data_IF_780148134854
#
_entry.id   IF_780148134854
#
_cell.length_a   1.000
_cell.length_b   1.000
_cell.length_c   1.000
_cell.angle_alpha   90.00
_cell.angle_beta   90.00
_cell.angle_gamma   90.00
#
_symmetry.space_group_name_H-M   'P 1'
#
loop_
_entity.id
_entity.type
_entity.pdbx_description
1 polymer ?
#
# COMPACT_ATOMS: atom_id res chain seq x y z
N UNK A 1 -13.11 -56.03 -30.32
CA UNK A 1 -12.74 -56.65 -28.84
C UNK A 1 -12.60 -55.01 -27.98
N UNK A 2 -11.73 -54.37 -28.72
CA UNK A 2 -11.36 -53.15 -27.88
C UNK A 2 -12.17 -52.44 -26.92
N UNK A 3 -13.31 -51.89 -27.81
CA UNK A 3 -14.18 -50.84 -26.59
C UNK A 3 -14.85 -51.57 -25.50
N UNK A 4 -15.18 -52.93 -25.32
CA UNK A 4 -15.38 -53.80 -24.34
C UNK A 4 -14.59 -53.54 -22.67
N UNK A 5 -13.50 -53.38 -23.07
CA UNK A 5 -12.36 -53.18 -21.77
C UNK A 5 -12.10 -52.25 -21.49
N UNK A 6 -12.31 -51.28 -22.31
CA UNK A 6 -12.75 -49.60 -22.10
C UNK A 6 -13.73 -49.11 -21.29
N UNK A 7 -14.92 -49.97 -21.29
CA UNK A 7 -16.39 -49.33 -20.51
C UNK A 7 -16.14 -50.66 -19.32
N UNK A 8 -15.33 -51.45 -19.07
CA UNK A 8 -15.57 -52.21 -18.05
C UNK A 8 -14.56 -51.55 -17.14
N UNK A 9 -13.15 -50.62 -17.36
CA UNK A 9 -12.43 -50.33 -16.75
C UNK A 9 -13.23 -49.17 -16.32
N UNK A 10 -13.74 -48.15 -16.92
CA UNK A 10 -14.53 -46.76 -16.68
C UNK A 10 -15.55 -47.50 -15.74
N UNK A 11 -16.31 -48.14 -15.76
CA UNK A 11 -17.71 -49.06 -14.70
C UNK A 11 -17.03 -49.59 -13.27
N UNK A 12 -15.97 -49.84 -13.16
CA UNK A 12 -14.96 -50.31 -11.97
C UNK A 12 -14.34 -48.76 -11.31
N UNK A 13 -14.08 -47.74 -12.05
CA UNK A 13 -13.91 -47.02 -11.55
C UNK A 13 -14.28 -46.12 -11.12
N UNK A 14 -15.39 -46.12 -11.59
CA UNK A 14 -16.54 -45.10 -10.97
C UNK A 14 -17.56 -45.78 -9.90
N UNK A 15 -17.29 -47.05 -9.61
CA UNK A 15 -18.05 -48.04 -8.82
C UNK A 15 -16.95 -48.11 -7.54
N UNK A 16 -15.40 -47.85 -7.89
CA UNK A 16 -14.55 -47.63 -6.91
C UNK A 16 -14.84 -46.60 -6.19
N UNK A 17 -14.71 -45.26 -7.00
CA UNK A 17 -15.11 -44.43 -6.75
C UNK A 17 -16.30 -43.61 -5.62
N UNK A 18 -17.70 -44.39 -6.01
CA UNK A 18 -18.69 -44.49 -5.47
C UNK A 18 -18.61 -45.54 -3.97
N UNK A 19 -17.37 -46.25 -3.95
CA UNK A 19 -17.51 -47.47 -3.41
C UNK A 19 -16.81 -46.38 -1.57
N UNK A 20 -15.38 -45.56 -2.37
CA UNK A 20 -14.79 -44.41 -1.12
C UNK A 20 -15.60 -43.26 -1.17
N UNK A 21 -16.57 -42.94 -2.00
CA UNK A 21 -17.64 -41.70 -1.06
C UNK A 21 -18.37 -42.37 0.25
N UNK A 22 -18.78 -43.39 -0.32
CA UNK A 22 -19.51 -44.07 0.96
C UNK A 22 -18.51 -44.07 2.37
N UNK A 23 -17.69 -44.09 2.12
CA UNK A 23 -16.22 -44.53 3.52
C UNK A 23 -16.11 -42.97 3.99
N UNK A 24 -16.68 -41.89 3.48
CA UNK A 24 -16.10 -40.61 3.78
C UNK A 24 -17.21 -40.06 4.66
N UNK A 25 -18.26 -40.97 4.90
CA UNK A 25 -19.46 -39.99 5.87
C UNK A 25 -20.11 -41.00 6.93
N UNK A 26 -18.69 -41.71 7.69
CA UNK A 26 -18.81 -41.66 9.05
C UNK A 26 -18.57 -40.91 9.73
N UNK A 27 -18.95 -39.36 9.55
CA UNK A 27 -18.47 -38.66 10.29
C UNK A 27 -18.62 -39.28 12.21
N UNK A 28 -17.47 -39.42 12.81
CA UNK A 28 -17.66 -39.59 14.12
C UNK A 28 -18.55 -38.72 14.98
N UNK A 29 -20.04 -38.98 14.65
CA UNK A 29 -20.98 -38.06 15.40
C UNK A 29 -20.80 -38.43 16.93
N UNK A 30 -20.52 -39.06 17.63
CA UNK A 30 -20.84 -39.48 18.99
C UNK A 30 -19.48 -40.33 19.53
N UNK A 31 -18.24 -39.73 19.73
CA UNK A 31 -17.19 -39.78 20.81
C UNK A 31 -18.13 -39.23 21.44
N UNK A 32 -18.89 -40.08 22.25
CA UNK A 32 -19.23 -39.96 23.43
C UNK A 32 -17.94 -39.74 24.60
N UNK A 33 -17.50 -38.80 25.12
CA UNK A 33 -16.49 -38.33 25.68
C UNK A 33 -16.80 -39.82 27.29
N UNK A 34 -16.41 -40.63 27.30
CA UNK A 34 -16.77 -41.62 28.28
C UNK A 34 -16.44 -40.97 29.98
N UNK A 35 -17.92 -40.59 30.39
CA UNK A 35 -18.46 -39.89 31.82
C UNK A 35 -17.41 -40.87 32.91
N UNK A 36 -16.56 -40.33 33.11
CA UNK A 36 -16.46 -41.08 34.64
C UNK A 36 -16.62 -41.38 35.10
N UNK A 37 -16.59 -42.89 35.62
CA UNK A 37 -17.43 -44.01 36.80
C UNK A 37 -17.53 -43.62 37.92
N UNK A 38 -18.70 -43.32 38.79
CA UNK A 38 -18.69 -42.14 40.09
C UNK A 38 -17.97 -43.43 41.31
N UNK A 39 -17.17 -42.91 41.56
CA UNK A 39 -16.12 -43.41 43.14
C UNK A 39 -16.09 -42.37 43.99
N UNK A 40 -16.63 -42.56 45.53
CA UNK A 40 -16.48 -41.86 46.40
C UNK A 40 -15.37 -40.93 46.47
N UNK A 41 -13.86 -40.91 46.10
CA UNK A 41 -12.87 -40.25 46.23
C UNK A 41 -12.46 -39.76 44.51
N UNK A 42 -12.62 -38.70 44.34
CA UNK A 42 -12.10 -38.56 42.73
C UNK A 42 -11.40 -37.36 42.69
N UNK A 43 -10.43 -37.65 41.52
CA UNK A 43 -9.61 -36.55 41.24
C UNK A 43 -10.47 -35.84 40.17
N UNK A 44 -10.76 -34.39 40.16
CA UNK A 44 -11.05 -33.30 39.37
C UNK A 44 -9.32 -32.80 38.43
N UNK A 45 -9.36 -33.60 36.70
CA UNK A 45 -7.99 -32.94 36.58
C UNK A 45 -8.62 -31.49 36.19
N UNK A 46 -7.26 -30.94 36.24
CA UNK A 46 -6.77 -29.44 36.11
C UNK A 46 -7.71 -28.72 34.69
N UNK A 47 -8.39 -27.76 34.76
CA UNK A 47 -9.30 -26.50 33.71
C UNK A 47 -10.06 -28.19 33.10
N UNK A 48 -10.96 -28.59 34.13
CA UNK A 48 -12.04 -29.54 33.84
C UNK A 48 -12.99 -28.99 35.23
N UNK A 49 -14.51 -28.86 34.65
CA UNK A 49 -15.45 -28.74 35.48
C UNK A 49 -16.10 -29.84 35.48
N UNK A 50 -16.82 -30.73 36.51
CA UNK A 50 -17.68 -31.88 36.73
C UNK A 50 -18.96 -31.61 37.03
N UNK A 51 -19.77 -31.62 36.36
CA UNK A 51 -21.28 -31.32 37.39
C UNK A 51 -21.69 -32.65 37.57
N UNK A 52 -22.58 -32.38 38.61
CA UNK A 52 -22.93 -33.74 39.52
C UNK A 52 -24.02 -33.41 39.49
N UNK A 53 -25.44 -34.59 39.29
CA UNK A 53 -26.51 -34.53 39.74
C UNK A 53 -26.69 -35.44 40.85
N UNK A 54 -27.90 -35.16 41.61
CA UNK A 54 -28.32 -35.94 43.11
C UNK A 54 -29.53 -36.16 42.83
N UNK A 55 -29.73 -37.64 42.13
CA UNK A 55 -31.46 -38.08 42.34
C UNK A 55 -32.19 -37.43 41.06
N UNK A 56 -31.40 -36.86 40.03
CA UNK A 56 -31.54 -36.32 38.76
C UNK A 56 -31.95 -34.75 39.00
N UNK A 57 -31.41 -34.43 40.07
CA UNK A 57 -31.68 -32.69 40.22
C UNK A 57 -29.78 -32.42 39.94
N UNK A 58 -29.46 -31.28 39.67
CA UNK A 58 -28.60 -30.41 39.50
C UNK A 58 -27.93 -30.47 41.03
N UNK A 59 -26.63 -30.59 41.77
CA UNK A 59 -26.19 -30.74 43.00
C UNK A 59 -25.26 -29.74 42.99
N UNK A 60 -24.00 -29.74 42.26
CA UNK A 60 -23.49 -28.53 42.20
C UNK A 60 -22.10 -28.77 41.33
N UNK A 61 -21.48 -27.92 41.09
CA UNK A 61 -20.31 -28.00 39.74
C UNK A 61 -18.90 -28.88 40.89
N UNK A 62 -17.73 -29.23 40.42
CA UNK A 62 -16.55 -29.32 40.82
C UNK A 62 -15.78 -29.02 40.26
N UNK A 63 -14.98 -28.35 41.15
CA UNK A 63 -13.60 -27.24 40.80
C UNK A 63 -12.38 -28.53 40.96
N UNK A 64 -11.62 -28.26 39.96
CA UNK A 64 -10.41 -29.18 39.87
C UNK A 64 -9.36 -29.45 41.35
N UNK A 65 -9.08 -30.59 41.96
CA UNK A 65 -8.84 -30.97 42.87
C UNK A 65 -9.45 -32.31 43.32
N UNK A 66 -9.78 -32.49 44.38
CA UNK A 66 -10.02 -33.59 45.27
C UNK A 66 -11.58 -33.36 45.76
N UNK A 67 -12.26 -34.05 44.97
CA UNK A 67 -13.76 -34.37 45.10
C UNK A 67 -14.39 -36.00 45.99
N UNK A 68 -15.30 -35.16 46.70
CA UNK A 68 -16.35 -36.21 47.76
C UNK A 68 -17.51 -36.62 46.83
N UNK A 69 -17.80 -37.67 46.57
CA UNK A 69 -19.17 -38.08 45.83
C UNK A 69 -19.23 -39.33 46.37
N UNK A 70 -21.36 -39.69 46.54
CA UNK A 70 -21.92 -40.34 47.57
C UNK A 70 -22.34 -40.91 46.05
N UNK A 71 -21.43 -42.41 46.53
CA UNK A 71 -22.12 -43.16 45.40
C UNK A 71 -23.13 -43.61 45.37
N UNK A 72 -24.14 -44.28 44.19
CA UNK A 72 -25.29 -44.20 44.10
C UNK A 72 -26.28 -43.17 44.10
N UNK A 73 -25.81 -42.29 44.85
CA UNK A 73 -26.57 -40.92 44.88
C UNK A 73 -26.49 -39.66 43.87
N UNK A 74 -25.15 -39.63 44.13
CA UNK A 74 -24.48 -38.75 43.05
C UNK A 74 -23.62 -39.20 41.66
N UNK A 75 -24.23 -38.14 40.34
CA UNK A 75 -23.90 -38.82 39.44
C UNK A 75 -23.22 -37.69 38.19
N UNK A 76 -21.67 -37.98 38.34
CA UNK A 76 -21.60 -37.02 37.29
C UNK A 76 -22.15 -37.57 36.01
N UNK A 77 -22.82 -35.93 35.45
CA UNK A 77 -23.30 -36.19 34.37
C UNK A 77 -23.08 -35.59 32.91
N UNK A 78 -22.14 -34.30 33.08
CA UNK A 78 -21.74 -33.44 32.21
C UNK A 78 -20.34 -33.53 32.50
N UNK A 79 -19.16 -33.33 31.50
CA UNK A 79 -17.87 -33.02 31.95
C UNK A 79 -17.54 -32.06 30.65
N UNK A 80 -17.30 -30.68 31.34
CA UNK A 80 -17.07 -29.55 30.58
C UNK A 80 -15.69 -29.59 30.55
N UNK A 81 -14.69 -28.81 29.91
CA UNK A 81 -13.26 -28.66 29.64
C UNK A 81 -13.62 -26.88 29.66
N UNK A 82 -12.40 -26.45 30.36
CA UNK A 82 -12.16 -25.15 30.75
C UNK A 82 -11.41 -24.33 29.83
N UNK A 83 -10.64 -25.52 29.24
CA UNK A 83 -9.44 -25.17 28.11
C UNK A 83 -10.01 -24.36 26.69
N UNK A 84 -9.53 -23.38 25.97
CA UNK A 84 -9.50 -22.71 24.53
C UNK A 84 -9.61 -24.27 23.88
N UNK A 85 -10.35 -23.90 23.08
CA UNK A 85 -10.98 -24.83 22.15
C UNK A 85 -11.42 -24.28 20.70
N UNK A 86 -10.40 -24.60 19.86
CA UNK A 86 -10.84 -24.06 18.21
C UNK A 86 -12.00 -25.55 17.96
N UNK A 87 -12.82 -24.70 17.14
CA UNK A 87 -14.25 -25.31 16.45
C UNK A 87 -13.82 -24.42 14.88
N UNK A 88 -13.70 -25.56 14.27
CA UNK A 88 -14.15 -25.19 12.51
C UNK A 88 -15.22 -25.03 12.04
N UNK A 89 -15.23 -23.61 11.40
CA UNK A 89 -16.77 -23.31 11.05
C UNK A 89 -17.03 -23.43 8.89
N UNK A 90 -17.90 -24.49 8.94
CA UNK A 90 -17.72 -24.64 7.85
C UNK A 90 -17.92 -23.82 6.90
N UNK A 91 -17.28 -24.20 4.91
CA UNK A 91 -17.25 -23.04 4.19
C UNK A 91 -18.61 -22.91 3.77
N UNK A 92 -18.61 -21.26 3.62
CA UNK A 92 -20.28 -20.80 3.33
C UNK A 92 -20.04 -19.91 2.64
N UNK A 93 -21.28 -19.61 1.17
CA UNK A 93 -21.22 -19.09 0.61
C UNK A 93 -22.40 -18.10 0.70
N UNK A 94 -22.03 -16.92 0.66
CA UNK A 94 -22.57 -15.74 1.13
C UNK A 94 -22.38 -14.50 -0.52
N UNK A 95 -23.29 -13.71 -0.10
CA UNK A 95 -23.37 -12.35 -1.38
C UNK A 95 -22.83 -11.12 -0.79
N UNK A 96 -22.05 -10.60 -1.04
CA UNK A 96 -21.38 -9.09 -0.70
C UNK A 96 -22.78 -8.15 -1.04
N UNK A 97 -22.54 -6.72 -0.99
CA UNK A 97 -23.44 -6.03 -0.94
C UNK A 97 -23.15 -5.61 -2.50
N UNK A 98 -21.99 -5.68 -3.21
CA UNK A 98 -21.79 -5.46 -4.75
C UNK A 98 -22.32 -6.78 -5.35
N UNK A 99 -23.17 -7.65 -4.95
CA UNK A 99 -23.54 -8.66 -5.96
C UNK A 99 -22.71 -9.71 -5.83
N UNK A 100 -21.12 -10.08 -5.31
CA UNK A 100 -20.63 -11.12 -5.66
C UNK A 100 -20.99 -11.74 -4.61
N UNK A 101 -20.73 -13.22 -5.29
CA UNK A 101 -20.91 -14.40 -4.18
C UNK A 101 -19.53 -14.64 -4.15
N UNK A 102 -19.54 -15.20 -2.95
CA UNK A 102 -18.25 -15.74 -2.00
C UNK A 102 -18.10 -16.71 -1.38
N UNK A 103 -17.01 -17.38 -1.43
CA UNK A 103 -17.09 -19.04 -0.31
C UNK A 103 -16.14 -18.66 1.03
N UNK A 104 -16.94 -18.67 2.12
CA UNK A 104 -15.64 -18.40 3.66
C UNK A 104 -15.95 -19.10 4.41
N UNK A 105 -14.55 -19.43 5.24
CA UNK A 105 -14.74 -20.60 5.70
C UNK A 105 -13.48 -19.79 7.11
N UNK A 106 -14.12 -20.38 8.42
CA UNK A 106 -12.93 -19.71 9.16
C UNK A 106 -13.04 -20.43 10.66
N UNK A 107 -12.45 -20.14 11.86
CA UNK A 107 -12.30 -20.60 13.03
C UNK A 107 -12.66 -20.22 14.27
N UNK A 108 -13.40 -20.50 15.06
CA UNK A 108 -14.10 -20.02 16.05
C UNK A 108 -13.03 -20.37 17.42
N UNK A 109 -12.15 -19.92 18.15
CA UNK A 109 -11.69 -20.00 19.50
C UNK A 109 -12.52 -19.81 20.55
N UNK A 110 -13.08 -20.61 21.09
CA UNK A 110 -14.28 -20.55 22.33
C UNK A 110 -13.14 -21.23 23.33
N UNK A 111 -13.85 -20.50 24.63
CA UNK A 111 -13.59 -21.63 26.30
C UNK A 111 -15.34 -21.28 26.73
N UNK A 112 -15.34 -22.17 27.48
CA UNK A 112 -16.63 -22.24 28.44
C UNK A 112 -16.35 -21.53 29.83
N UNK A 113 -16.83 -20.52 30.05
CA UNK A 113 -16.71 -19.97 30.83
C UNK A 113 -17.82 -20.47 32.33
N UNK A 114 -18.75 -20.44 31.66
CA UNK A 114 -19.73 -21.10 33.08
C UNK A 114 -20.10 -22.77 32.47
N UNK A 115 -19.74 -23.65 33.37
CA UNK A 115 -20.13 -24.72 32.85
C UNK A 115 -21.36 -25.62 33.17
N UNK A 116 -22.10 -24.84 34.21
CA UNK A 116 -23.54 -25.32 34.55
C UNK A 116 -24.85 -24.84 33.25
N UNK A 117 -24.50 -23.53 32.60
CA UNK A 117 -24.64 -22.60 31.77
C UNK A 117 -24.70 -23.57 30.08
N UNK A 118 -23.44 -23.70 30.24
CA UNK A 118 -22.79 -24.77 29.01
C UNK A 118 -23.72 -26.03 29.16
N UNK A 119 -23.86 -26.71 30.27
CA UNK A 119 -24.32 -27.81 30.20
C UNK A 119 -26.27 -28.12 30.02
N UNK A 120 -26.32 -27.05 30.41
CA UNK A 120 -28.51 -27.23 30.52
C UNK A 120 -29.08 -26.42 29.64
N UNK A 121 -27.66 -25.17 29.59
CA UNK A 121 -28.49 -24.25 28.68
C UNK A 121 -28.86 -24.45 27.11
N UNK A 122 -28.15 -25.61 26.63
CA UNK A 122 -28.24 -25.67 25.51
C UNK A 122 -27.74 -27.29 25.21
N UNK A 123 -28.37 -28.13 24.29
CA UNK A 123 -27.96 -29.31 24.22
C UNK A 123 -26.82 -29.91 23.54
N UNK A 124 -26.52 -28.60 22.79
CA UNK A 124 -24.63 -28.90 22.44
C UNK A 124 -24.26 -27.35 21.75
N UNK A 125 -23.40 -26.70 22.88
CA UNK A 125 -23.23 -25.65 23.25
C UNK A 125 -21.95 -24.79 21.89
N UNK A 126 -21.45 -26.09 21.49
CA UNK A 126 -20.42 -25.83 20.44
C UNK A 126 -21.34 -25.81 18.99
N UNK A 127 -21.84 -26.83 18.81
CA UNK A 127 -22.90 -26.49 17.22
C UNK A 127 -23.44 -25.17 17.16
N UNK A 128 -24.44 -24.80 18.42
CA UNK A 128 -24.97 -23.92 18.56
C UNK A 128 -24.01 -22.37 18.14
N UNK A 129 -23.05 -22.01 18.84
CA UNK A 129 -22.39 -21.33 18.60
C UNK A 129 -22.03 -21.57 16.80
N UNK A 130 -21.63 -22.57 16.34
CA UNK A 130 -20.79 -22.93 15.31
C UNK A 130 -22.22 -22.31 14.09
N UNK A 131 -23.81 -22.31 14.26
CA UNK A 131 -24.31 -22.12 13.64
C UNK A 131 -24.95 -20.59 13.78
N UNK A 132 -24.68 -19.64 15.12
CA UNK A 132 -24.39 -18.84 15.33
C UNK A 132 -23.70 -17.79 14.44
N UNK A 133 -22.28 -18.29 14.35
CA UNK A 133 -21.73 -17.62 13.47
C UNK A 133 -21.32 -17.59 12.31
N UNK A 134 -21.91 -18.81 11.66
CA UNK A 134 -22.80 -19.02 10.05
C UNK A 134 -23.52 -17.73 10.08
N UNK A 135 -24.63 -18.14 10.27
CA UNK A 135 -25.53 -16.56 10.22
C UNK A 135 -24.94 -15.45 10.53
N UNK A 136 -24.51 -14.96 11.67
CA UNK A 136 -23.46 -14.03 11.82
C UNK A 136 -22.78 -13.62 10.45
N UNK A 137 -22.01 -14.14 9.98
CA UNK A 137 -20.82 -14.41 9.23
C UNK A 137 -21.61 -13.85 7.44
N UNK A 138 -22.61 -14.51 7.69
CA UNK A 138 -23.39 -14.33 6.14
C UNK A 138 -24.12 -12.79 6.05
N UNK A 139 -24.27 -12.29 7.25
CA UNK A 139 -25.03 -10.83 7.36
C UNK A 139 -23.63 -10.44 7.61
N UNK A 140 -23.02 -10.32 8.19
CA UNK A 140 -21.86 -9.26 8.26
C UNK A 140 -21.47 -9.03 6.56
N UNK A 141 -20.85 -9.59 5.66
CA UNK A 141 -20.68 -10.25 4.62
C UNK A 141 -21.57 -9.36 3.68
N UNK A 142 -22.99 -9.54 3.94
CA UNK A 142 -24.00 -9.15 2.73
C UNK A 142 -24.31 -7.43 3.09
N UNK A 143 -23.59 -6.77 3.82
CA UNK A 143 -23.63 -5.21 4.05
C UNK A 143 -22.28 -4.83 3.95
N UNK A 144 -20.95 -5.38 3.08
CA UNK A 144 -19.72 -4.76 2.83
C UNK A 144 -19.55 -5.29 1.25
N UNK A 145 -18.78 -4.41 0.56
CA UNK A 145 -18.16 -5.07 -0.89
C UNK A 145 -17.06 -5.65 -0.68
N UNK A 146 -16.65 -6.81 -1.75
CA UNK A 146 -16.11 -7.59 -1.90
C UNK A 146 -14.58 -7.21 -1.75
N UNK A 147 -14.16 -5.60 -1.95
CA UNK A 147 -12.72 -5.31 -2.05
C UNK A 147 -12.44 -4.42 -0.25
N UNK A 148 -13.79 -4.35 0.54
CA UNK A 148 -13.96 -3.92 2.07
C UNK A 148 -13.73 -4.93 2.45
N UNK A 149 -14.45 -6.58 1.98
CA UNK A 149 -14.25 -7.97 3.16
C UNK A 149 -12.92 -8.12 3.06
N UNK A 150 -11.97 -8.11 1.74
CA UNK A 150 -11.16 -8.22 1.48
C UNK A 150 -9.45 -7.73 2.14
N UNK A 151 -10.10 -5.91 2.32
CA UNK A 151 -9.22 -5.12 2.92
C UNK A 151 -9.14 -5.00 4.61
N UNK A 152 -10.46 -5.15 5.12
CA UNK A 152 -10.99 -4.76 6.18
C UNK A 152 -11.10 -6.10 7.10
N UNK A 153 -10.31 -7.43 7.14
CA UNK A 153 -10.67 -8.62 7.47
C UNK A 153 -10.63 -8.50 9.12
N UNK A 154 -9.73 -7.36 9.89
CA UNK A 154 -9.63 -7.30 11.06
C UNK A 154 -10.68 -6.96 11.96
N UNK A 155 -11.25 -5.89 11.15
CA UNK A 155 -12.50 -4.96 11.91
C UNK A 155 -13.68 -6.44 11.58
N UNK A 156 -13.80 -7.27 10.36
CA UNK A 156 -15.09 -8.01 10.46
C UNK A 156 -14.68 -9.39 11.54
N UNK A 157 -13.80 -9.67 12.24
CA UNK A 157 -13.20 -10.71 12.91
C UNK A 157 -13.97 -9.97 14.08
N UNK A 158 -13.41 -8.88 14.44
CA UNK A 158 -14.14 -8.22 16.09
C UNK A 158 -15.61 -8.04 15.62
N UNK A 159 -15.88 -7.47 15.32
CA UNK A 159 -17.95 -6.85 14.82
C UNK A 159 -18.41 -8.53 14.70
N UNK A 160 -18.12 -9.70 14.25
CA UNK A 160 -18.36 -11.27 14.31
C UNK A 160 -18.32 -11.86 15.66
N UNK A 161 -17.05 -11.58 16.22
CA UNK A 161 -16.94 -11.84 17.87
C UNK A 161 -17.59 -11.17 18.62
N UNK A 162 -18.16 -9.81 18.41
CA UNK A 162 -19.04 -9.22 19.72
C UNK A 162 -20.38 -9.67 19.33
N UNK A 163 -21.14 -9.74 18.05
CA UNK A 163 -22.57 -10.14 17.95
C UNK A 163 -22.28 -11.68 18.36
N UNK A 164 -21.35 -12.61 18.22
CA UNK A 164 -21.72 -13.77 18.58
C UNK A 164 -21.19 -13.88 20.07
N UNK A 165 -21.14 -13.03 21.16
CA UNK A 165 -20.37 -13.05 22.53
C UNK A 165 -21.76 -12.64 23.13
N UNK A 166 -22.82 -11.78 22.48
CA UNK A 166 -24.22 -11.29 22.65
C UNK A 166 -24.80 -12.47 23.05
N UNK A 167 -25.30 -13.31 22.35
CA UNK A 167 -25.83 -14.80 22.35
C UNK A 167 -25.01 -15.79 23.34
N UNK A 168 -23.95 -15.90 23.18
CA UNK A 168 -22.76 -16.91 23.79
C UNK A 168 -22.97 -17.02 25.65
N UNK A 169 -23.24 -15.60 26.50
CA UNK A 169 -23.81 -15.46 27.33
C UNK A 169 -24.85 -16.56 28.52
N UNK A 170 -25.73 -16.39 27.06
CA UNK A 170 -26.99 -17.12 27.69
C UNK A 170 -26.26 -19.25 27.78
N UNK A 171 -25.91 -19.44 27.14
CA UNK A 171 -25.25 -20.67 27.07
C UNK A 171 -23.74 -21.21 27.64
N UNK A 172 -23.31 -20.06 27.94
CA UNK A 172 -22.05 -20.26 29.36
C UNK A 172 -20.34 -20.48 28.66
N UNK A 173 -20.80 -20.33 27.51
CA UNK A 173 -19.37 -20.11 26.30
C UNK A 173 -19.27 -19.02 26.19
N UNK A 174 -17.50 -18.38 26.18
CA UNK A 174 -17.01 -16.79 25.73
C UNK A 174 -16.28 -17.31 24.30
N UNK A 175 -16.90 -16.47 23.54
CA UNK A 175 -15.71 -16.29 21.92
C UNK A 175 -14.27 -15.91 22.23
N UNK A 176 -13.49 -16.17 22.47
CA UNK A 176 -12.28 -15.53 22.27
C UNK A 176 -12.00 -14.48 21.26
N UNK A 177 -12.05 -15.15 19.88
CA UNK A 177 -12.13 -14.29 18.58
C UNK A 177 -12.51 -15.47 17.87
N UNK A 178 -12.93 -14.93 16.69
CA UNK A 178 -12.91 -15.50 15.23
C UNK A 178 -11.95 -14.95 14.72
N UNK A 179 -10.96 -16.29 13.56
CA UNK A 179 -10.59 -16.36 12.83
C UNK A 179 -10.66 -16.58 11.25
N UNK A 180 -11.19 -15.98 9.71
CA UNK A 180 -11.31 -16.17 8.95
C UNK A 180 -9.99 -16.84 8.16
N UNK A 181 -10.39 -17.91 7.49
CA UNK A 181 -9.29 -19.11 7.30
C UNK A 181 -9.09 -18.49 5.72
N UNK A 182 -9.56 -18.91 4.88
CA UNK A 182 -9.52 -18.66 3.25
C UNK A 182 -10.91 -17.46 2.88
N UNK A 183 -10.79 -16.83 1.80
CA UNK A 183 -11.97 -16.31 1.12
C UNK A 183 -11.33 -16.51 -0.21
N UNK A 184 -12.71 -16.97 -0.86
CA UNK A 184 -12.55 -17.62 -2.14
C UNK A 184 -13.73 -17.17 -3.37
N UNK A 185 -13.23 -15.43 -3.83
CA UNK A 185 -13.94 -15.33 -4.61
C UNK A 185 -14.15 -16.05 -6.39
N UNK A 186 -15.15 -15.29 -7.26
CA UNK A 186 -14.92 -16.25 -8.71
C UNK A 186 -13.63 -15.42 -9.37
N UNK A 187 -12.83 -16.17 -9.75
CA UNK A 187 -12.17 -15.91 -10.61
C UNK A 187 -12.46 -14.83 -12.10
N UNK A 188 -13.68 -14.50 -12.16
CA UNK A 188 -14.10 -13.72 -13.26
C UNK A 188 -13.84 -12.10 -12.79
N UNK A 189 -15.08 -12.39 -11.19
CA UNK A 189 -14.44 -11.15 -10.65
C UNK A 189 -12.85 -10.86 -9.87
N UNK A 190 -12.10 -11.55 -9.52
CA UNK A 190 -11.10 -11.23 -9.25
C UNK A 190 -9.72 -10.52 -10.36
N UNK A 191 -10.18 -11.14 -11.52
CA UNK A 191 -8.94 -10.93 -12.72
C UNK A 191 -9.76 -9.70 -13.64
N UNK A 192 -10.88 -9.14 -13.09
CA UNK A 192 -11.64 -7.97 -13.88
C UNK A 192 -11.06 -6.82 -12.50
N UNK A 193 -11.14 -7.19 -11.66
CA UNK A 193 -10.61 -5.72 -10.27
C UNK A 193 -8.49 -5.95 -10.41
N UNK A 194 -8.18 -6.98 -10.55
CA UNK A 194 -6.78 -7.01 -10.41
C UNK A 194 -6.11 -6.27 -11.96
N UNK A 195 -7.06 -6.09 -13.12
CA UNK A 195 -6.86 -5.26 -14.40
C UNK A 195 -7.61 -3.95 -14.00
N UNK A 196 -8.46 -3.87 -13.66
CA UNK A 196 -8.68 -2.37 -12.85
C UNK A 196 -7.76 -1.59 -12.00
N UNK A 197 -7.17 -2.53 -10.65
CA UNK A 197 -5.98 -2.06 -10.53
C UNK A 197 -4.70 -1.59 -10.67
N UNK A 198 -4.46 -2.66 -11.95
CA UNK A 198 -3.51 -2.48 -12.79
C UNK A 198 -3.30 -1.32 -13.50
N UNK A 199 -4.86 -0.78 -14.47
CA UNK A 199 -4.70 -0.10 -15.57
C UNK A 199 -5.06 1.62 -14.39
N UNK A 200 -5.51 1.77 -13.26
CA UNK A 200 -5.49 2.71 -12.40
C UNK A 200 -3.85 2.72 -11.52
N UNK A 201 -2.78 1.88 -11.66
CA UNK A 201 -1.71 2.23 -11.05
C UNK A 201 -1.16 2.31 -12.36
N UNK A 202 -1.09 1.99 -13.54
CA UNK A 202 -0.41 2.98 -14.41
C UNK A 202 -1.04 3.77 -15.37
N UNK A 203 -2.10 4.46 -15.34
CA UNK A 203 -2.17 5.52 -15.02
C UNK A 203 -1.88 6.85 -14.35
N UNK A 204 -2.19 6.23 -13.17
CA UNK A 204 -1.74 7.27 -12.12
C UNK A 204 -0.07 7.18 -12.27
N UNK A 205 0.81 6.12 -12.64
CA UNK A 205 2.43 6.16 -12.91
C UNK A 205 2.49 7.01 -13.89
N UNK A 206 1.89 6.94 -14.77
CA UNK A 206 2.22 7.93 -16.61
C UNK A 206 1.65 9.36 -15.48
N UNK A 207 1.14 10.16 -15.06
CA UNK A 207 0.42 10.82 -14.71
C UNK A 207 2.02 11.42 -14.00
N UNK A 208 2.13 11.13 -13.10
CA UNK A 208 3.41 10.98 -11.84
C UNK A 208 4.77 11.15 -12.34
N UNK A 209 4.76 10.43 -13.74
CA UNK A 209 6.39 10.56 -14.64
C UNK A 209 6.02 11.68 -15.64
N UNK A 210 4.51 12.32 -16.13
CA UNK A 210 4.81 13.26 -16.73
C UNK A 210 4.94 14.15 -15.86
N UNK A 211 4.26 14.43 -14.63
CA UNK A 211 4.42 15.41 -13.90
C UNK A 211 5.88 15.81 -13.25
N UNK A 212 6.72 14.65 -12.91
CA UNK A 212 8.28 14.47 -13.08
C UNK A 212 9.03 15.30 -13.90
N UNK A 213 8.41 15.21 -15.26
CA UNK A 213 9.03 15.12 -16.57
C UNK A 213 9.22 16.61 -16.77
N UNK A 214 8.01 16.93 -16.23
CA UNK A 214 7.53 18.51 -16.50
C UNK A 214 8.45 19.53 -15.61
N UNK A 215 8.52 18.95 -14.00
CA UNK A 215 9.15 19.63 -13.22
C UNK A 215 10.41 19.39 -13.15
N UNK A 216 11.08 18.41 -13.63
CA UNK A 216 12.87 18.11 -13.91
C UNK A 216 13.02 19.20 -15.33
N UNK A 217 12.32 19.35 -15.86
CA UNK A 217 12.56 20.50 -17.41
C UNK A 217 12.56 22.08 -16.98
N UNK A 218 11.72 22.29 -15.84
CA UNK A 218 11.54 23.65 -15.40
C UNK A 218 12.57 23.74 -14.47
N UNK A 219 12.88 22.45 -13.38
CA UNK A 219 14.32 22.87 -12.72
C UNK A 219 15.46 22.90 -13.38
N UNK A 220 15.96 22.66 -14.85
CA UNK A 220 16.87 22.37 -15.26
C UNK A 220 16.69 23.57 -15.94
N UNK A 221 15.96 24.56 -16.80
CA UNK A 221 15.60 25.44 -17.36
C UNK A 221 15.99 27.23 -16.26
N UNK A 222 15.55 26.64 -14.90
CA UNK A 222 15.51 27.52 -13.78
C UNK A 222 17.35 27.29 -13.62
N UNK A 223 17.53 26.79 -13.68
CA UNK A 223 19.28 26.36 -13.29
C UNK A 223 19.90 26.58 -14.11
N UNK A 224 19.85 26.60 -15.43
CA UNK A 224 20.55 27.06 -16.66
C UNK A 224 20.17 28.63 -16.41
N UNK A 225 19.53 29.29 -16.31
CA UNK A 225 19.02 30.47 -16.76
C UNK A 225 19.37 31.48 -15.70
N UNK A 226 19.56 30.67 -14.47
CA UNK A 226 20.00 30.94 -13.15
C UNK A 226 22.12 31.22 -13.22
N UNK A 227 22.51 30.12 -13.67
CA UNK A 227 23.74 29.33 -13.79
C UNK A 227 24.13 30.81 -15.56
N UNK A 228 23.44 31.34 -15.73
CA UNK A 228 23.30 32.22 -17.11
C UNK A 228 23.51 33.94 -16.28
N UNK A 229 22.75 33.73 -15.89
CA UNK A 229 22.56 35.26 -14.86
C UNK A 229 24.08 35.74 -14.17
N UNK A 230 23.78 34.68 -13.15
CA UNK A 230 25.39 34.40 -12.19
C UNK A 230 26.63 34.80 -13.16
N UNK A 231 26.92 34.10 -14.43
CA UNK A 231 28.42 34.11 -15.03
C UNK A 231 28.09 35.49 -15.79
N UNK A 232 26.74 36.26 -16.57
CA UNK A 232 27.14 37.24 -16.58
C UNK A 232 27.00 38.46 -15.80
N UNK A 233 26.43 38.34 -14.60
CA UNK A 233 27.20 39.20 -13.72
C UNK A 233 28.31 39.38 -13.08
N UNK A 234 29.05 38.04 -12.98
CA UNK A 234 30.57 38.35 -12.45
C UNK A 234 31.13 38.64 -13.68
N UNK A 235 30.73 38.54 -14.83
CA UNK A 235 31.65 39.43 -15.73
C UNK A 235 31.41 40.45 -16.22
N UNK A 236 30.38 41.19 -15.67
CA UNK A 236 30.10 42.94 -15.70
C UNK A 236 30.42 42.98 -14.53
N UNK A 237 30.62 42.78 -13.34
CA UNK A 237 31.33 42.79 -12.10
C UNK A 237 33.28 43.21 -11.98
N UNK A 238 33.65 41.85 -12.89
CA UNK A 238 34.84 41.76 -13.41
C UNK A 238 34.88 43.07 -13.79
N UNK A 239 34.26 43.11 -15.35
CA UNK A 239 34.45 44.58 -15.73
C UNK A 239 34.90 45.51 -15.87
N UNK A 240 34.10 45.89 -14.72
CA UNK A 240 33.54 47.15 -13.60
C UNK A 240 35.06 47.28 -12.78
N UNK A 241 35.20 46.42 -12.05
CA UNK A 241 36.64 45.97 -10.86
C UNK A 241 37.22 46.29 -12.16
N UNK A 242 38.00 45.72 -13.61
CA UNK A 242 39.12 46.28 -14.23
C UNK A 242 38.97 47.51 -14.44
N UNK A 243 37.75 48.32 -15.00
CA UNK A 243 37.36 49.75 -15.64
C UNK A 243 37.72 50.47 -14.41
N UNK A 244 37.77 50.14 -12.73
CA UNK A 244 37.68 51.68 -12.06
C UNK A 244 39.07 50.92 -12.01
N UNK A 245 40.07 49.87 -11.72
CA UNK A 245 41.81 49.91 -11.59
C UNK A 245 42.18 50.55 -12.80
N UNK A 246 41.57 50.97 -14.04
CA UNK A 246 42.34 51.40 -14.97
C UNK A 246 42.26 52.94 -14.29
N UNK A 247 41.35 52.97 -14.31
CA UNK A 247 41.02 54.50 -13.79
C UNK A 247 41.56 55.28 -12.71
N UNK A 248 42.04 54.36 -11.56
CA UNK A 248 42.53 55.01 -10.52
C UNK A 248 44.70 54.73 -10.05
N UNK A 249 44.75 54.19 -11.19
CA UNK A 249 46.02 53.83 -11.61
C UNK A 249 46.75 54.12 -12.45
N UNK A 250 47.71 55.02 -11.95
CA UNK A 250 48.93 56.65 -13.23
C UNK A 250 48.97 55.32 -14.43
N UNK A 251 49.16 55.26 -15.83
CA UNK A 251 49.48 54.62 -16.45
C UNK A 251 48.91 52.77 -16.76
N UNK A 252 47.85 53.31 -15.87
CA UNK A 252 46.72 51.77 -16.19
C UNK A 252 45.85 51.41 -18.10
N UNK A 253 46.35 52.84 -18.55
CA UNK A 253 45.53 53.05 -20.52
C UNK A 253 46.51 52.02 -20.80
N UNK A 254 47.97 51.80 -20.75
CA UNK A 254 48.98 52.12 -21.43
C UNK A 254 49.34 50.38 -21.12
N UNK A 255 49.29 49.76 -19.53
CA UNK A 255 48.96 48.46 -19.73
C UNK A 255 47.79 47.44 -19.63
N UNK A 256 47.06 48.11 -20.25
CA UNK A 256 45.76 47.41 -20.98
C UNK A 256 46.06 47.09 -22.25
N UNK A 257 46.68 47.84 -23.37
CA UNK A 257 46.84 48.42 -24.58
C UNK A 257 48.28 47.05 -24.78
N UNK A 258 48.93 46.75 -23.85
CA UNK A 258 49.98 45.87 -24.22
C UNK A 258 49.53 44.69 -23.83
N UNK A 259 48.68 44.23 -22.76
CA UNK A 259 47.72 43.06 -22.55
C UNK A 259 46.69 42.57 -23.44
N UNK A 260 46.20 43.40 -24.14
CA UNK A 260 45.53 43.25 -25.38
C UNK A 260 46.43 42.75 -26.97
N UNK A 261 47.32 43.44 -26.83
CA UNK A 261 48.19 42.71 -27.64
C UNK A 261 48.88 41.66 -27.57
N UNK A 262 49.37 41.41 -26.25
CA UNK A 262 49.89 39.91 -25.34
C UNK A 262 48.70 38.99 -25.97
N UNK A 263 47.61 39.08 -25.80
CA UNK A 263 46.35 38.08 -25.73
C UNK A 263 46.11 38.00 -27.80
N UNK A 264 46.50 39.17 -28.03
CA UNK A 264 46.25 39.16 -29.59
C UNK A 264 47.13 38.32 -30.40
N UNK A 265 48.62 38.20 -29.63
CA UNK A 265 49.79 37.72 -30.56
C UNK A 265 49.23 36.10 -29.70
N UNK A 266 48.82 35.57 -28.82
CA UNK A 266 48.42 34.59 -27.76
C UNK A 266 47.71 33.70 -28.57
N UNK A 267 46.50 34.47 -29.43
CA UNK A 267 45.44 34.22 -30.09
C UNK A 267 46.09 33.75 -31.20
N UNK A 268 46.40 34.53 -31.55
CA UNK A 268 47.20 34.20 -33.13
C UNK A 268 47.78 33.13 -33.30
N UNK A 269 48.83 32.87 -32.12
CA UNK A 269 49.81 31.44 -31.73
C UNK A 269 48.90 30.29 -31.39
N UNK A 270 48.16 30.40 -30.92
CA UNK A 270 46.94 29.07 -30.95
C UNK A 270 46.41 28.82 -32.33
N UNK A 271 45.98 29.95 -32.87
CA UNK A 271 45.69 29.80 -34.54
C UNK A 271 46.76 29.17 -35.64
N UNK A 272 47.74 29.62 -35.26
CA UNK A 272 49.13 28.87 -35.75
C UNK A 272 49.36 27.83 -35.79
N UNK A 273 48.67 27.41 -34.46
CA UNK A 273 48.82 25.74 -34.23
C UNK A 273 47.62 25.22 -34.76
N UNK A 274 47.05 25.38 -34.69
CA UNK A 274 45.53 24.80 -35.03
C UNK A 274 45.49 24.54 -36.42
N UNK A 275 45.11 25.58 -37.20
CA UNK A 275 45.13 25.57 -38.51
C UNK A 275 46.62 25.58 -39.65
N UNK A 276 46.56 24.56 -40.50
CA UNK A 276 47.46 24.29 -41.27
C UNK A 276 47.12 25.57 -42.59
N UNK A 277 46.13 26.48 -42.75
CA UNK A 277 46.80 27.80 -43.61
C UNK A 277 45.77 28.72 -42.96
N UNK A 278 46.95 29.79 -42.72
CA UNK A 278 46.94 31.52 -42.59
C UNK A 278 46.71 31.99 -43.94
N UNK A 279 45.40 32.66 -43.95
CA UNK A 279 45.62 33.55 -45.38
C UNK A 279 45.88 35.22 -44.59
N UNK A 280 46.93 35.73 -44.71
CA UNK A 280 47.44 36.61 -44.26
C UNK A 280 46.93 37.87 -45.19
N UNK A 281 46.18 39.11 -44.71
CA UNK A 281 46.09 39.90 -45.85
C UNK A 281 47.36 40.84 -45.71
N UNK A 282 47.61 41.08 -46.91
CA UNK A 282 48.40 41.69 -47.73
C UNK A 282 48.56 43.15 -47.51
N UNK A 283 47.65 43.89 -46.72
CA UNK A 283 47.87 44.78 -45.83
C UNK A 283 47.99 45.40 -44.72
N UNK A 284 48.95 45.04 -44.07
CA UNK A 284 49.47 45.28 -42.22
C UNK A 284 49.22 46.70 -42.17
N UNK A 285 49.16 47.11 -42.99
CA UNK A 285 49.19 49.04 -43.29
C UNK A 285 48.00 49.82 -42.77
N UNK A 286 46.80 49.14 -42.68
CA UNK A 286 45.60 49.64 -42.55
C UNK A 286 45.06 49.26 -41.30
N UNK A 287 45.73 48.77 -40.08
CA UNK A 287 45.09 48.47 -39.09
C UNK A 287 44.23 49.46 -38.56
N UNK A 288 44.44 50.75 -38.67
CA UNK A 288 44.01 52.36 -38.18
C UNK A 288 42.39 52.27 -38.48
N UNK A 289 42.07 51.87 -39.47
CA UNK A 289 40.80 51.69 -40.63
C UNK A 289 39.99 50.44 -39.86
N UNK A 290 40.27 49.36 -39.66
CA UNK A 290 39.28 48.75 -38.92
C UNK A 290 39.32 48.81 -37.95
N UNK A 291 40.19 49.23 -36.76
CA UNK A 291 39.66 49.81 -35.84
C UNK A 291 38.57 50.59 -35.37
N UNK A 292 38.73 51.89 -36.72
CA UNK A 292 38.05 52.84 -36.72
C UNK A 292 36.54 52.21 -37.28
N UNK A 293 36.35 51.74 -38.00
CA UNK A 293 35.44 51.08 -38.85
C UNK A 293 34.64 50.27 -37.58
N UNK A 294 35.27 49.33 -36.78
CA UNK A 294 34.41 49.09 -35.08
C UNK A 294 34.66 49.87 -34.26
N UNK A 295 35.21 50.98 -33.98
CA UNK A 295 34.32 51.97 -32.67
C UNK A 295 33.39 52.59 -33.55
N UNK A 296 33.00 52.52 -35.24
CA UNK A 296 32.20 53.39 -36.07
C UNK A 296 31.22 52.63 -35.71
N UNK A 297 30.94 51.21 -35.58
CA UNK A 297 29.88 50.20 -35.84
C UNK A 297 29.82 50.27 -34.52
N UNK A 298 30.55 50.34 -33.30
CA UNK A 298 30.36 50.42 -31.80
C UNK A 298 29.46 51.70 -31.26
N UNK A 299 29.73 52.77 -32.08
CA UNK A 299 29.57 54.19 -31.42
C UNK A 299 27.68 54.04 -32.30
N UNK A 300 27.37 53.77 -33.34
CA UNK A 300 26.29 53.60 -34.07
C UNK A 300 25.22 52.05 -33.33
N UNK A 301 25.82 51.53 -33.06
CA UNK A 301 24.97 50.69 -31.56
C UNK A 301 24.89 50.91 -30.61
N UNK A 302 25.69 51.65 -30.32
CA UNK A 302 25.62 52.83 -28.79
C UNK A 302 24.70 53.37 -28.79
N UNK A 303 24.43 54.44 -30.28
CA UNK A 303 23.28 55.02 -30.35
C UNK A 303 21.92 54.61 -30.87
N UNK A 304 21.86 53.04 -31.25
CA UNK A 304 20.21 52.45 -31.46
C UNK A 304 20.18 51.95 -30.43
N UNK A 305 20.80 51.49 -28.95
CA UNK A 305 20.94 50.59 -28.24
C UNK A 305 19.88 51.93 -27.09
N UNK A 306 20.48 53.07 -27.41
CA UNK A 306 20.29 54.75 -26.14
C UNK A 306 18.78 55.14 -26.96
N UNK A 307 18.55 55.28 -28.41
CA UNK A 307 17.40 55.44 -28.65
C UNK A 307 15.76 54.45 -28.77
N UNK A 308 16.53 53.08 -28.88
CA UNK A 308 15.91 51.89 -28.51
C UNK A 308 15.50 51.75 -26.54
N UNK A 309 16.48 52.65 -26.04
CA UNK A 309 16.10 52.40 -24.35
C UNK A 309 15.04 54.32 -24.45
N UNK A 310 14.78 55.13 -24.59
CA UNK A 310 14.57 55.89 -24.82
C UNK A 310 12.71 55.80 -25.53
N UNK A 311 12.73 55.06 -26.64
CA UNK A 311 11.44 54.69 -27.29
C UNK A 311 10.85 53.61 -26.54
N UNK A 312 11.16 52.67 -25.49
CA UNK A 312 10.59 51.66 -24.40
C UNK A 312 10.42 52.47 -23.25
N UNK A 313 11.07 53.49 -22.83
CA UNK A 313 10.57 54.69 -21.50
C UNK A 313 9.85 55.28 -21.87
N UNK A 314 9.74 55.91 -22.92
CA UNK A 314 8.50 56.86 -23.46
C UNK A 314 7.49 55.93 -23.57
N UNK A 315 7.00 54.74 -24.56
CA UNK A 315 6.05 53.81 -24.37
C UNK A 315 5.51 53.66 -23.35
N UNK A 316 6.24 53.12 -22.38
CA UNK A 316 5.74 52.87 -20.55
C UNK A 316 5.26 54.08 -19.72
N UNK A 317 5.52 55.49 -19.81
CA UNK A 317 5.14 56.76 -19.76
C UNK A 317 3.77 56.75 -20.56
N UNK A 318 3.86 56.63 -21.38
CA UNK A 318 2.38 56.98 -22.60
C UNK A 318 1.59 55.65 -21.59
N UNK A 319 1.70 54.76 -21.69
CA UNK A 319 1.07 53.44 -21.24
C UNK A 319 0.47 53.65 -19.31
N UNK A 320 1.48 54.26 -18.57
CA UNK A 320 1.23 54.55 -17.26
C UNK A 320 0.28 55.80 -17.49
N UNK A 321 0.19 56.93 -18.36
CA UNK A 321 -0.95 57.86 -18.35
C UNK A 321 -2.11 57.39 -18.75
N UNK A 322 -2.00 56.26 -19.82
CA UNK A 322 -3.28 55.96 -19.95
C UNK A 322 -3.67 55.02 -19.52
N UNK A 323 -3.69 54.68 -18.16
CA UNK A 323 -3.82 54.42 -16.96
C UNK A 323 -4.96 54.70 -15.82
N UNK A 324 -3.95 56.32 -16.10
CA UNK A 324 -4.58 57.58 -14.81
C UNK A 324 -6.17 58.30 -15.17
N UNK A 325 -6.11 58.24 -16.82
CA UNK A 325 -7.09 58.55 -17.67
C UNK A 325 -8.36 57.86 -17.79
N UNK A 326 -8.38 56.52 -17.28
CA UNK A 326 -9.57 55.59 -17.29
C UNK A 326 -10.44 55.41 -16.04
#
# INVERSE_FOLDING_TARGET
MLQNATNRAVRHSVRAAHSQLRHASRLSFFQQKQLPMNTIVRFVPQQQAWIVERMGKFNRILDPGLAILIPFLDKIQYVQSLKETAVEVGSQSAITSDNVTLEMDGVLYIRVYDAYKASYGVEDAEYAITQLAQTTMRSEIGQMTLDHVLRERQALNTNITTAINEAAKDWGVTCLRYEIRDIHPPRTVLDAMHKQVSAERTKRAEILESEGKRQEQINRAEGESEAIRMRAQATADGIRFVADAINKTEGGADAVSLSVAEKYVDAFGKLAKESNTVVVPAQLSDMGGFIASGMGIYNQVTKQGLQGKAEKEAEKVAAEKAKEHA
#
